data_IF_518768515988
#
_entry.id   IF_518768515988
#
_cell.length_a   1.000
_cell.length_b   1.000
_cell.length_c   1.000
_cell.angle_alpha   90.00
_cell.angle_beta   90.00
_cell.angle_gamma   90.00
#
_symmetry.space_group_name_H-M   'P 1'
#
loop_
_entity.id
_entity.type
_entity.pdbx_description
1 polymer ?
#
# COMPACT_ATOMS: atom_id res chain seq x y z
N UNK A 1 17.25 61.82 -28.05
CA UNK A 1 17.14 60.71 -27.88
C UNK A 1 17.87 60.15 -26.98
N UNK A 2 17.57 59.27 -26.02
CA UNK A 2 18.17 58.19 -25.17
C UNK A 2 17.32 57.15 -24.72
N UNK A 3 17.66 56.15 -25.40
CA UNK A 3 16.93 54.86 -25.54
C UNK A 3 17.28 54.09 -23.99
N UNK A 4 15.77 53.58 -23.53
CA UNK A 4 15.79 52.93 -22.25
C UNK A 4 15.55 51.47 -22.86
N UNK A 5 16.69 50.36 -21.71
CA UNK A 5 16.47 49.31 -22.46
C UNK A 5 15.53 48.47 -21.47
N UNK A 6 14.66 47.72 -21.92
CA UNK A 6 13.87 46.41 -21.77
C UNK A 6 13.62 45.80 -20.13
N UNK A 7 12.32 45.88 -19.74
CA UNK A 7 11.53 44.68 -19.02
C UNK A 7 12.16 44.10 -17.61
N UNK A 8 11.15 44.10 -17.06
CA UNK A 8 11.10 43.61 -16.13
C UNK A 8 10.82 42.23 -15.94
N UNK A 9 11.34 41.21 -16.12
CA UNK A 9 11.43 39.64 -15.80
C UNK A 9 10.87 38.92 -14.41
N UNK A 10 9.66 39.12 -13.98
CA UNK A 10 9.10 38.19 -13.29
C UNK A 10 9.97 36.67 -12.78
N UNK A 11 10.31 36.32 -11.62
CA UNK A 11 10.70 35.24 -11.43
C UNK A 11 9.06 34.14 -11.54
N UNK A 12 9.55 33.19 -12.70
CA UNK A 12 8.48 32.37 -12.54
C UNK A 12 9.02 31.25 -11.72
N UNK A 13 7.82 31.27 -10.24
CA UNK A 13 8.13 30.03 -9.78
C UNK A 13 8.29 28.94 -9.98
N UNK A 14 9.47 28.03 -9.57
CA UNK A 14 10.00 26.65 -9.71
C UNK A 14 9.21 25.83 -9.28
N UNK A 15 7.34 25.55 -9.50
CA UNK A 15 6.80 24.42 -9.06
C UNK A 15 7.31 23.62 -8.78
N UNK A 16 8.49 22.71 -7.94
CA UNK A 16 9.35 21.42 -7.49
C UNK A 16 8.05 20.65 -7.57
N UNK A 17 8.26 19.71 -9.25
CA UNK A 17 7.53 18.68 -9.18
C UNK A 17 7.95 17.85 -8.04
N UNK A 18 6.93 17.51 -6.90
CA UNK A 18 6.67 16.52 -6.10
C UNK A 18 7.33 15.01 -6.60
N UNK A 19 8.63 14.49 -6.27
CA UNK A 19 9.23 13.38 -6.47
C UNK A 19 8.04 12.10 -6.34
N UNK A 20 7.90 11.31 -7.55
CA UNK A 20 6.97 10.22 -7.25
C UNK A 20 7.47 9.19 -6.38
N UNK A 21 6.74 8.95 -5.12
CA UNK A 21 7.29 7.41 -4.49
C UNK A 21 7.28 6.31 -5.42
N UNK A 22 8.27 5.91 -5.39
CA UNK A 22 7.72 4.26 -6.46
C UNK A 22 7.32 3.87 -5.70
N UNK A 23 6.30 2.93 -6.10
CA UNK A 23 5.42 1.38 -5.83
C UNK A 23 5.86 0.60 -4.97
N UNK A 24 5.21 0.47 -3.81
CA UNK A 24 6.22 -0.46 -2.45
C UNK A 24 5.05 -1.69 -2.93
N UNK A 25 6.09 -2.92 -3.27
CA UNK A 25 5.48 -4.28 -4.15
C UNK A 25 4.51 -3.84 -4.51
N UNK A 26 4.03 -3.30 -5.80
CA UNK A 26 3.32 -3.04 -6.68
C UNK A 26 2.16 -2.73 -6.03
N UNK A 27 2.04 -1.81 -5.30
CA UNK A 27 1.18 -1.04 -4.43
C UNK A 27 1.44 0.69 -4.54
N UNK A 28 0.76 1.22 -5.06
CA UNK A 28 0.97 2.43 -5.90
C UNK A 28 0.14 3.63 -4.88
N UNK A 29 0.04 4.35 -4.21
CA UNK A 29 -0.88 5.71 -3.31
C UNK A 29 -0.56 7.16 -4.49
N UNK A 30 0.38 7.26 -5.32
CA UNK A 30 0.32 7.92 -5.80
C UNK A 30 0.29 8.01 -7.34
N UNK A 31 -0.31 8.11 -8.07
CA UNK A 31 -1.11 7.64 -9.78
C UNK A 31 -1.74 8.61 -10.30
N UNK A 32 -0.77 8.97 -11.21
CA UNK A 32 -0.92 9.95 -12.35
C UNK A 32 -2.22 9.74 -13.10
N UNK A 33 -2.71 10.89 -13.17
CA UNK A 33 -4.53 11.22 -13.44
C UNK A 33 -5.56 10.39 -13.06
N UNK A 34 -5.46 10.11 -11.19
CA UNK A 34 -6.25 9.82 -11.01
C UNK A 34 -7.70 9.88 -10.63
N UNK A 35 -9.13 9.50 -11.03
CA UNK A 35 -10.29 10.07 -11.18
C UNK A 35 -10.75 10.24 -10.25
N UNK A 36 -10.34 11.29 -9.14
CA UNK A 36 -11.11 11.34 -8.14
C UNK A 36 -12.47 11.70 -7.79
N UNK A 37 -12.58 13.21 -8.46
CA UNK A 37 -14.40 13.30 -8.87
C UNK A 37 -15.00 12.70 -9.31
N UNK A 38 -14.59 11.94 -10.24
CA UNK A 38 -15.24 10.62 -10.61
C UNK A 38 -16.11 9.58 -9.82
N UNK A 39 -14.83 9.40 -8.72
CA UNK A 39 -14.91 8.11 -8.03
C UNK A 39 -15.59 9.10 -6.66
N UNK A 40 -15.90 9.80 -6.15
CA UNK A 40 -16.39 10.39 -5.23
C UNK A 40 -17.59 10.56 -5.68
N UNK A 41 -18.19 11.28 -6.70
CA UNK A 41 -19.44 10.93 -7.80
C UNK A 41 -20.21 9.99 -7.43
N UNK A 42 -19.62 8.34 -7.71
CA UNK A 42 -20.21 7.58 -7.91
C UNK A 42 -20.49 6.55 -7.02
N UNK A 43 -19.67 6.93 -5.91
CA UNK A 43 -19.66 6.31 -4.98
C UNK A 43 -20.73 7.00 -3.61
N UNK A 44 -20.89 8.63 -3.87
CA UNK A 44 -22.03 8.85 -3.26
C UNK A 44 -22.86 8.64 -3.70
N UNK A 45 -23.98 8.22 -4.66
CA UNK A 45 -24.89 8.01 -5.41
C UNK A 45 -25.48 7.43 -4.80
N UNK A 46 -24.57 6.26 -3.92
CA UNK A 46 -25.40 5.04 -3.41
C UNK A 46 -25.70 5.20 -1.65
N UNK A 47 -26.77 5.50 -1.22
CA UNK A 47 -26.56 5.55 0.00
C UNK A 47 -25.72 3.85 0.64
N UNK A 48 -25.84 2.89 0.13
CA UNK A 48 -25.21 1.80 0.98
C UNK A 48 -23.78 1.62 0.43
N UNK A 49 -23.04 2.72 -0.84
CA UNK A 49 -21.29 2.47 -0.47
C UNK A 49 -20.79 3.57 -0.18
N UNK A 50 -21.84 4.60 0.23
CA UNK A 50 -21.37 5.72 1.54
C UNK A 50 -21.48 5.18 2.97
N UNK A 51 -22.47 4.61 3.12
CA UNK A 51 -22.93 3.73 4.70
C UNK A 51 -21.53 2.35 4.92
N UNK A 52 -21.10 1.62 3.57
CA UNK A 52 -20.13 0.46 3.15
C UNK A 52 -18.70 1.72 3.73
N UNK A 53 -18.42 3.10 3.79
CA UNK A 53 -17.25 2.97 4.33
C UNK A 53 -17.47 3.94 5.17
N UNK A 54 -18.37 4.58 5.89
CA UNK A 54 -18.69 4.98 7.04
C UNK A 54 -19.10 3.73 8.16
N UNK A 55 -18.83 2.77 7.68
CA UNK A 55 -19.15 1.03 8.73
C UNK A 55 -17.94 0.87 8.87
N UNK A 56 -16.99 1.15 7.96
CA UNK A 56 -15.85 0.29 8.15
C UNK A 56 -15.02 1.13 9.04
N UNK A 57 -14.01 0.59 10.00
CA UNK A 57 -13.76 1.43 10.64
C UNK A 57 -12.84 2.15 10.30
N UNK A 58 -12.87 3.66 10.91
CA UNK A 58 -11.90 4.41 10.47
C UNK A 58 -10.27 4.02 10.71
N UNK A 59 -9.72 4.39 9.58
CA UNK A 59 -7.80 4.28 9.39
C UNK A 59 -7.61 4.76 11.48
N UNK A 60 -7.81 3.77 11.90
CA UNK A 60 -7.10 3.89 13.32
C UNK A 60 -5.60 4.29 13.23
N UNK A 61 -4.87 5.24 13.29
CA UNK A 61 -3.65 6.08 13.46
C UNK A 61 -2.90 4.63 14.77
N UNK A 62 -2.38 4.02 14.11
CA UNK A 62 -1.81 3.14 14.91
C UNK A 62 -0.98 3.56 16.37
N UNK A 63 -1.77 4.04 17.42
CA UNK A 63 -1.86 4.27 19.01
C UNK A 63 -1.36 2.63 19.54
N UNK A 64 -0.56 1.88 19.10
CA UNK A 64 0.42 1.18 20.36
C UNK A 64 -0.52 0.17 21.17
N UNK A 65 -1.61 -0.53 20.25
CA UNK A 65 -2.25 -1.68 21.14
C UNK A 65 -1.71 -2.90 20.78
N UNK A 66 -0.59 -2.82 19.09
CA UNK A 66 0.35 -3.97 19.68
C UNK A 66 1.34 -3.21 19.97
N UNK A 67 2.51 -3.23 21.05
CA UNK A 67 3.31 -2.95 21.34
C UNK A 67 4.09 -2.11 20.28
N UNK A 68 4.21 -1.10 20.26
CA UNK A 68 5.45 -0.08 18.83
C UNK A 68 6.92 -0.33 19.40
N UNK A 69 6.88 -0.82 20.58
CA UNK A 69 8.40 -1.03 21.53
C UNK A 69 7.72 -2.32 22.41
N UNK A 70 7.83 -3.59 21.73
CA UNK A 70 8.73 -4.91 22.23
C UNK A 70 9.56 -4.85 21.68
N UNK A 71 10.71 -5.11 22.40
CA UNK A 71 12.33 -5.81 22.21
C UNK A 71 11.90 -7.07 21.91
N UNK A 72 10.84 -7.60 21.74
CA UNK A 72 10.60 -8.81 20.96
C UNK A 72 11.21 -8.92 19.70
N UNK A 73 12.66 -10.08 20.16
CA UNK A 73 13.27 -10.21 18.83
C UNK A 73 12.86 -11.11 18.14
N UNK A 74 12.07 -11.19 16.40
CA UNK A 74 11.30 -12.03 15.79
C UNK A 74 12.70 -13.09 15.46
N UNK A 75 12.20 -14.04 15.42
CA UNK A 75 13.34 -15.09 14.09
C UNK A 75 13.25 -14.38 12.57
N UNK A 76 12.30 -13.34 11.98
CA UNK A 76 12.46 -13.09 10.86
C UNK A 76 11.69 -11.95 11.02
N UNK A 77 13.12 -11.04 10.71
CA UNK A 77 12.93 -9.34 10.88
C UNK A 77 11.99 -8.91 10.56
N UNK A 78 10.76 -8.14 10.55
CA UNK A 78 9.16 -7.97 9.29
C UNK A 78 9.55 -6.22 9.99
N UNK A 79 9.24 -5.71 8.37
CA UNK A 79 8.09 -3.72 8.89
C UNK A 79 6.73 -4.16 8.84
N UNK A 80 6.28 -3.34 9.87
CA UNK A 80 4.81 -2.89 9.30
C UNK A 80 4.82 -1.25 8.93
N UNK A 81 3.41 -1.70 7.93
CA UNK A 81 3.20 -0.18 7.48
C UNK A 81 1.48 -0.15 7.08
N UNK A 82 1.24 0.68 7.06
CA UNK A 82 -0.26 1.23 6.53
C UNK A 82 -0.25 1.88 5.32
N UNK A 83 -0.92 1.03 4.04
CA UNK A 83 -1.16 1.61 2.94
C UNK A 83 -2.71 2.38 2.35
N UNK A 84 -3.00 3.13 1.57
CA UNK A 84 -4.35 3.38 1.05
C UNK A 84 -4.24 3.10 -0.36
N UNK A 85 -3.93 1.91 -0.59
CA UNK A 85 -3.48 2.09 -2.49
C UNK A 85 -4.63 2.48 -3.34
N UNK A 86 -4.26 3.32 -4.46
CA UNK A 86 -5.07 3.83 -5.38
C UNK A 86 -4.80 2.67 -6.51
N UNK A 87 -3.64 2.21 -6.96
CA UNK A 87 -3.54 1.35 -7.52
C UNK A 87 -2.74 0.06 -7.50
N UNK A 88 -3.46 -1.49 -7.59
CA UNK A 88 -2.25 -1.89 -7.57
C UNK A 88 -2.89 -3.62 -8.63
N UNK A 89 -2.36 -4.39 -8.61
CA UNK A 89 -2.57 -5.92 -9.56
C UNK A 89 -3.53 -6.67 -8.76
N UNK A 90 -4.62 -7.19 -9.38
CA UNK A 90 -5.41 -8.00 -8.76
C UNK A 90 -5.02 -9.88 -9.12
N UNK A 91 -5.55 -10.28 -7.99
CA UNK A 91 -4.81 -11.98 -8.43
C UNK A 91 -5.52 -12.60 -9.70
N UNK A 92 -6.07 -12.04 -10.67
CA UNK A 92 -6.39 -12.02 -12.00
C UNK A 92 -5.00 -11.32 -12.47
N UNK A 93 -3.97 -11.06 -12.21
CA UNK A 93 -3.22 -9.98 -12.97
C UNK A 93 -3.46 -8.90 -13.90
N UNK A 94 -4.52 -8.16 -13.48
CA UNK A 94 -5.19 -7.07 -13.83
C UNK A 94 -4.85 -5.97 -13.05
N UNK A 95 -4.64 -4.58 -13.64
CA UNK A 95 -3.95 -3.32 -12.94
C UNK A 95 -5.98 -2.82 -12.84
N UNK A 96 -5.80 -2.43 -11.30
CA UNK A 96 -7.44 -2.10 -11.02
C UNK A 96 -7.08 -0.85 -10.44
N UNK A 97 -8.05 0.18 -10.46
CA UNK A 97 -7.91 1.35 -9.56
C UNK A 97 -8.72 1.27 -8.43
N UNK A 98 -8.42 1.35 -7.52
CA UNK A 98 -8.87 1.12 -6.01
C UNK A 98 -9.11 2.12 -5.64
N UNK A 99 -10.85 2.47 -4.81
CA UNK A 99 -11.18 3.29 -4.33
C UNK A 99 -10.74 3.86 -2.59
N UNK A 100 -9.92 5.29 -3.06
CA UNK A 100 -9.09 5.53 -1.78
C UNK A 100 -9.11 7.18 -2.13
N UNK A 101 -9.86 7.94 -1.82
CA UNK A 101 -10.38 9.51 -1.83
C UNK A 101 -11.35 9.92 -0.78
N UNK A 102 -10.95 11.01 -0.44
CA UNK A 102 -11.41 11.77 0.72
C UNK A 102 -11.60 10.89 1.51
N UNK A 103 -13.06 10.76 2.30
CA UNK A 103 -13.83 10.06 3.35
C UNK A 103 -13.68 8.54 2.84
N UNK A 104 -14.23 7.79 1.65
CA UNK A 104 -13.74 6.98 0.97
C UNK A 104 -12.62 6.22 0.93
N UNK A 105 -12.02 5.74 2.12
CA UNK A 105 -10.50 5.08 2.64
C UNK A 105 -10.89 3.86 1.96
N UNK A 106 -9.64 2.87 1.80
CA UNK A 106 -9.74 1.53 2.35
C UNK A 106 -8.04 1.65 2.59
N UNK A 107 -8.01 1.35 3.91
CA UNK A 107 -6.59 1.42 4.78
C UNK A 107 -6.14 -0.64 4.17
N UNK A 108 -4.85 -0.83 3.79
CA UNK A 108 -3.87 -2.29 3.82
C UNK A 108 -3.03 -1.78 5.11
N UNK A 109 -2.96 -2.74 5.81
CA UNK A 109 -2.16 -3.21 7.01
C UNK A 109 -1.16 -4.42 5.99
N UNK A 110 0.39 -3.59 6.15
CA UNK A 110 1.25 -4.87 5.07
C UNK A 110 2.02 -5.43 6.15
N UNK A 111 2.33 -6.33 6.28
CA UNK A 111 3.83 -6.91 6.91
C UNK A 111 4.93 -7.48 5.81
N UNK A 112 5.95 -6.76 5.95
CA UNK A 112 6.79 -7.34 4.99
C UNK A 112 8.10 -7.62 5.29
N UNK A 113 8.83 -9.10 5.04
CA UNK A 113 9.69 -9.06 5.87
C UNK A 113 10.93 -8.13 5.31
N UNK A 114 12.13 -7.96 6.17
CA UNK A 114 13.47 -7.05 5.92
C UNK A 114 14.69 -8.19 5.13
N UNK A 115 14.11 -9.42 5.14
CA UNK A 115 15.27 -10.40 4.55
C UNK A 115 14.37 -11.75 4.39
N UNK A 116 13.78 -11.66 3.19
CA UNK A 116 13.02 -12.87 2.75
C UNK A 116 13.77 -13.37 1.95
N UNK A 117 13.96 -15.27 2.31
CA UNK A 117 14.84 -15.99 2.21
C UNK A 117 16.43 -16.27 2.90
N UNK A 118 16.65 -15.13 3.70
CA UNK A 118 17.64 -15.19 4.97
C UNK A 118 17.10 -16.51 5.84
N UNK A 119 18.36 -16.97 6.44
CA UNK A 119 18.40 -17.98 7.90
C UNK A 119 17.57 -17.25 8.70
N UNK A 120 16.77 -17.86 9.65
CA UNK A 120 16.11 -16.80 10.66
C UNK A 120 17.18 -16.88 11.57
N UNK A 121 16.87 -15.77 12.32
CA UNK A 121 17.85 -15.66 13.28
C UNK A 121 16.99 -16.64 14.82
N UNK A 122 18.38 -16.78 15.62
CA UNK A 122 18.19 -17.83 16.90
C UNK A 122 17.90 -18.93 16.60
N UNK A 123 18.07 -19.57 15.15
CA UNK A 123 18.20 -21.06 14.49
C UNK A 123 19.53 -20.86 13.56
N UNK A 124 20.48 -20.22 13.54
CA UNK A 124 21.52 -20.29 12.64
C UNK A 124 22.42 -21.62 12.64
N UNK A 125 21.53 -21.88 13.51
CA UNK A 125 22.49 -23.59 14.30
C UNK A 125 21.35 -24.80 14.45
N UNK A 126 20.79 -24.86 13.24
CA UNK A 126 19.57 -26.06 13.39
C UNK A 126 20.73 -27.31 13.71
N UNK A 127 19.71 -28.42 14.11
CA UNK A 127 20.01 -29.59 14.22
C UNK A 127 20.72 -30.17 12.51
N UNK A 128 22.25 -30.54 12.49
CA UNK A 128 22.43 -31.07 10.70
C UNK A 128 21.77 -31.35 10.18
N UNK A 129 20.47 -31.93 10.07
CA UNK A 129 19.47 -32.16 9.38
C UNK A 129 18.43 -31.32 8.95
N UNK A 130 18.70 -30.16 9.24
CA UNK A 130 17.78 -28.76 9.12
C UNK A 130 18.03 -27.83 8.74
N UNK A 131 17.28 -26.90 7.77
CA UNK A 131 17.35 -25.58 7.34
C UNK A 131 16.63 -24.89 7.59
N UNK A 132 16.93 -23.54 7.99
CA UNK A 132 15.85 -22.10 8.13
C UNK A 132 15.65 -21.46 7.01
N UNK A 133 14.89 -20.58 7.13
CA UNK A 133 14.63 -19.70 6.01
C UNK A 133 13.15 -18.65 6.01
N UNK A 134 13.70 -18.18 6.56
CA UNK A 134 12.24 -16.41 5.99
C UNK A 134 11.48 -16.41 5.03
N UNK A 135 9.96 -16.85 4.97
CA UNK A 135 9.49 -16.61 3.87
C UNK A 135 7.99 -15.76 4.23
N UNK A 136 8.00 -14.84 2.85
CA UNK A 136 7.24 -13.63 2.75
C UNK A 136 5.38 -14.94 2.75
N UNK A 137 4.38 -14.20 3.24
CA UNK A 137 3.25 -14.88 3.57
C UNK A 137 2.37 -13.73 2.35
N UNK A 138 1.30 -13.72 2.37
CA UNK A 138 0.43 -12.83 1.93
C UNK A 138 -0.68 -12.65 2.04
N UNK A 139 -1.22 -12.51 2.14
CA UNK A 139 -3.25 -12.39 2.37
C UNK A 139 -3.94 -11.68 1.25
N UNK A 140 -5.40 -12.18 0.86
CA UNK A 140 -6.22 -11.51 0.15
C UNK A 140 -7.35 -10.59 0.31
N UNK A 141 -6.90 -9.73 -0.02
CA UNK A 141 -7.93 -8.58 0.33
C UNK A 141 -9.17 -8.19 -0.59
N UNK A 142 -10.38 -8.33 0.09
CA UNK A 142 -11.68 -7.67 -1.07
C UNK A 142 -11.53 -6.08 -0.97
N UNK A 143 -11.42 -5.69 -2.56
CA UNK A 143 -10.97 -3.95 -2.15
C UNK A 143 -12.35 -3.37 -3.35
N UNK A 144 -12.94 -2.06 -2.56
CA UNK A 144 -13.93 -1.85 -4.01
C UNK A 144 -12.65 -0.61 -5.15
N UNK A 145 -13.14 -1.35 -6.06
CA UNK A 145 -12.18 -0.40 -7.50
C UNK A 145 -13.38 0.14 -8.15
N UNK A 146 -12.81 1.48 -9.00
CA UNK A 146 -13.28 2.05 -9.87
C UNK A 146 -13.01 1.34 -11.58
N UNK A 147 -14.45 1.36 -12.30
CA UNK A 147 -14.16 0.77 -13.31
C UNK A 147 -14.98 1.72 -14.23
N UNK A 148 -13.76 2.78 -14.56
CA UNK A 148 -13.88 3.87 -15.90
C UNK A 148 -14.62 3.64 -17.08
N UNK A 149 -14.94 2.22 -17.66
CA UNK A 149 -15.44 1.92 -18.51
C UNK A 149 -16.99 1.89 -18.37
N UNK A 150 -17.41 1.59 -17.06
CA UNK A 150 -18.89 1.50 -16.72
C UNK A 150 -19.31 2.81 -16.27
N UNK A 151 -18.19 3.55 -15.59
CA UNK A 151 -18.46 4.56 -14.47
C UNK A 151 -19.39 3.75 -13.02
N UNK A 152 -19.05 2.36 -12.72
CA UNK A 152 -19.42 1.88 -11.59
C UNK A 152 -18.21 1.60 -10.47
N UNK A 153 -18.61 0.74 -9.82
CA UNK A 153 -17.83 0.28 -8.75
C UNK A 153 -17.73 -0.81 -8.60
N UNK A 154 -16.59 -1.87 -8.52
CA UNK A 154 -16.76 -3.16 -8.30
C UNK A 154 -15.80 -3.73 -7.65
N UNK A 155 -16.50 -5.01 -6.74
CA UNK A 155 -15.04 -5.47 -5.65
C UNK A 155 -13.90 -6.07 -6.49
N UNK A 156 -12.46 -6.27 -6.56
CA UNK A 156 -11.70 -7.00 -7.14
C UNK A 156 -11.00 -7.42 -5.34
N UNK A 157 -9.69 -8.62 -5.97
CA UNK A 157 -9.37 -9.35 -4.65
C UNK A 157 -8.15 -8.92 -4.88
N UNK A 158 -7.19 -8.76 -3.73
CA UNK A 158 -5.74 -8.46 -4.31
C UNK A 158 -5.05 -9.13 -3.47
N UNK A 159 -3.69 -9.30 -3.32
CA UNK A 159 -2.94 -10.01 -2.29
C UNK A 159 -1.75 -9.02 -1.45
N UNK A 160 -1.70 -8.99 -0.25
CA UNK A 160 -0.55 -7.81 0.48
C UNK A 160 0.50 -9.04 1.38
N UNK A 161 1.43 -8.89 1.22
CA UNK A 161 2.34 -8.71 2.43
C UNK A 161 1.58 -8.59 3.83
N UNK A 162 1.40 -10.03 4.40
CA UNK A 162 0.94 -9.98 5.65
C UNK A 162 1.55 -10.25 6.95
N UNK A 163 3.00 -11.45 6.67
CA UNK A 163 4.03 -11.71 7.82
C UNK A 163 4.73 -12.25 7.05
N UNK A 164 6.04 -12.48 8.31
CA UNK A 164 7.30 -13.10 7.67
C UNK A 164 7.55 -14.23 8.51
N UNK A 165 7.65 -15.06 8.10
CA UNK A 165 7.68 -16.62 8.90
C UNK A 165 8.44 -17.57 8.15
N UNK A 166 8.97 -18.17 9.88
CA UNK A 166 10.17 -19.10 9.66
C UNK A 166 9.79 -20.14 9.57
N UNK A 167 10.16 -20.45 8.11
CA UNK A 167 10.27 -22.07 7.67
C UNK A 167 11.41 -22.86 8.33
N UNK A 168 11.15 -23.73 8.83
CA UNK A 168 11.83 -24.94 8.93
C UNK A 168 12.04 -26.16 7.74
N UNK A 169 13.05 -26.86 7.07
CA UNK A 169 13.15 -27.94 6.43
C UNK A 169 13.81 -28.95 7.04
N UNK A 170 14.03 -30.23 6.52
CA UNK A 170 14.88 -31.04 6.73
C UNK A 170 15.84 -31.31 5.31
N UNK A 171 17.16 -30.77 5.30
CA UNK A 171 18.22 -30.78 4.45
C UNK A 171 17.82 -32.70 3.54
N UNK A 172 17.39 -32.51 2.28
CA UNK A 172 17.15 -34.14 1.56
C UNK A 172 18.66 -34.02 1.64
#
# INVERSE_FOLDING_TARGET
MMRFPSSEEHPTKFIKKKERQPCLHGICEDVDDYPSAKIVEVVSRSKELVNFFKSQPKPFEFGTRFGEDSDDDTPCPTMKTKKFPKRALSTRNVEQLIVNVNDFQQGVDLEICKGEGSTCKFAEFPPQSYTTECKQKYSRRLLMTFNEGKNDTIFDTFEFPSCCVCHIRRKT
#
